data_IF_936617454521
#
_entry.id   IF_936617454521
#
_cell.length_a   1.000
_cell.length_b   1.000
_cell.length_c   1.000
_cell.angle_alpha   90.00
_cell.angle_beta   90.00
_cell.angle_gamma   90.00
#
_symmetry.space_group_name_H-M   'P 1'
#
loop_
_entity.id
_entity.type
_entity.pdbx_description
1 polymer ?
#
# COMPACT_ATOMS: atom_id res chain seq x y z
N UNK A 1 9.42 11.39 13.18
CA UNK A 1 9.85 10.28 12.16
C UNK A 1 11.26 9.49 13.14
N UNK A 2 11.24 8.53 12.61
CA UNK A 2 12.52 7.69 13.41
C UNK A 2 13.39 8.39 13.02
N UNK A 3 15.01 8.52 13.72
CA UNK A 3 15.96 8.90 13.60
C UNK A 3 16.85 7.89 13.23
N UNK A 4 16.78 6.59 13.79
CA UNK A 4 17.59 5.44 13.60
C UNK A 4 17.63 4.93 11.91
N UNK A 5 16.62 5.16 10.95
CA UNK A 5 15.94 4.93 9.82
C UNK A 5 17.07 5.59 8.60
N UNK A 6 17.83 6.68 8.53
CA UNK A 6 18.39 7.08 7.72
C UNK A 6 20.69 6.63 8.33
N UNK A 7 20.88 6.03 9.83
CA UNK A 7 21.81 5.14 9.74
C UNK A 7 21.51 3.52 9.22
N UNK A 8 20.26 2.97 9.05
CA UNK A 8 20.09 1.76 8.39
C UNK A 8 20.38 1.55 7.06
N UNK A 9 19.77 3.01 6.43
CA UNK A 9 20.25 2.87 4.85
C UNK A 9 20.99 3.41 4.21
N UNK A 10 21.89 3.94 4.91
CA UNK A 10 23.33 4.58 4.88
C UNK A 10 23.93 3.55 4.62
N UNK A 11 24.29 1.82 5.02
CA UNK A 11 24.59 1.12 4.58
C UNK A 11 24.31 0.54 3.64
N UNK A 12 24.98 0.46 2.22
CA UNK A 12 24.10 0.39 1.26
C UNK A 12 24.44 -1.41 1.11
N UNK A 13 25.52 -1.53 1.22
CA UNK A 13 26.19 -3.24 1.09
C UNK A 13 25.12 -4.03 2.11
N UNK A 14 25.32 -3.78 3.11
CA UNK A 14 24.13 -4.30 3.93
C UNK A 14 22.65 -4.59 3.88
N UNK A 15 22.10 -3.69 3.21
CA UNK A 15 20.96 -3.45 2.31
C UNK A 15 20.99 -4.03 1.55
N UNK A 16 21.88 -4.43 0.14
CA UNK A 16 21.90 -5.26 -0.56
C UNK A 16 22.22 -6.88 -0.32
N UNK A 17 22.28 -6.86 0.78
CA UNK A 17 22.68 -8.32 1.19
C UNK A 17 21.72 -8.94 2.16
N UNK A 18 20.24 -8.48 2.43
CA UNK A 18 19.26 -8.43 2.78
C UNK A 18 18.72 -9.11 1.43
N UNK A 19 18.31 -7.94 0.25
CA UNK A 19 17.73 -8.24 -0.70
C UNK A 19 18.24 -9.32 -1.92
N UNK A 20 19.48 -9.59 -1.75
CA UNK A 20 19.74 -11.01 -2.48
C UNK A 20 19.55 -12.35 -1.40
N UNK A 21 19.96 -11.96 -0.09
CA UNK A 21 19.13 -12.93 0.63
C UNK A 21 17.72 -13.38 1.11
N UNK A 22 16.66 -12.41 0.43
CA UNK A 22 15.63 -12.70 0.21
C UNK A 22 15.26 -13.21 -1.26
N UNK A 23 16.29 -13.33 -2.17
CA UNK A 23 15.89 -13.58 -3.48
C UNK A 23 15.92 -12.59 -4.50
N UNK A 24 16.59 -11.13 -4.42
CA UNK A 24 16.52 -10.52 -4.68
C UNK A 24 18.21 -10.69 -5.87
N UNK A 25 17.92 -9.31 -7.02
CA UNK A 25 18.86 -9.19 -7.54
C UNK A 25 20.30 -8.40 -6.76
N UNK A 26 21.53 -8.93 -6.49
CA UNK A 26 22.52 -8.24 -7.01
C UNK A 26 22.62 -7.19 -7.12
N UNK A 27 22.44 -6.74 -8.14
CA UNK A 27 22.54 -5.18 -9.33
C UNK A 27 21.05 -4.62 -8.35
N UNK A 28 20.44 -4.93 -7.78
CA UNK A 28 19.42 -4.09 -7.33
C UNK A 28 20.02 -2.15 -7.04
N UNK A 29 18.94 -1.99 -7.54
CA UNK A 29 19.25 -0.33 -6.70
C UNK A 29 17.99 0.09 -6.07
N UNK A 30 18.57 0.70 -4.92
CA UNK A 30 16.96 1.34 -4.05
C UNK A 30 17.50 3.06 -3.63
N UNK A 31 16.77 3.77 -3.60
CA UNK A 31 16.82 5.10 -3.00
C UNK A 31 15.85 4.82 -1.85
N UNK A 32 16.72 5.89 -0.74
CA UNK A 32 15.31 5.49 0.68
C UNK A 32 15.24 7.19 1.33
N UNK A 33 14.33 7.95 0.99
CA UNK A 33 13.51 9.03 0.94
C UNK A 33 13.19 9.23 2.27
N UNK A 34 13.98 9.80 3.02
CA UNK A 34 13.30 10.05 4.58
C UNK A 34 12.29 11.30 4.86
N UNK A 35 11.09 11.25 4.31
CA UNK A 35 10.18 12.57 3.80
C UNK A 35 8.94 12.01 4.30
N UNK A 36 8.40 13.24 5.02
CA UNK A 36 6.25 12.71 4.81
C UNK A 36 6.02 12.51 3.45
N UNK A 37 5.14 11.60 3.35
CA UNK A 37 4.72 11.52 1.71
C UNK A 37 3.72 12.05 1.46
N UNK A 38 3.29 13.05 2.41
CA UNK A 38 2.13 14.20 1.87
C UNK A 38 2.49 15.27 1.21
N UNK A 39 4.24 15.29 1.39
CA UNK A 39 5.00 16.50 0.85
C UNK A 39 5.23 16.00 -0.74
N UNK A 40 5.95 16.98 -1.30
CA UNK A 40 6.31 16.53 -2.82
C UNK A 40 7.46 15.25 -2.60
N UNK A 41 7.98 14.16 -2.90
CA UNK A 41 8.91 13.47 -3.26
C UNK A 41 10.42 13.39 -3.91
N UNK A 42 10.03 14.60 -5.20
CA UNK A 42 10.87 14.35 -6.19
C UNK A 42 11.04 13.07 -7.29
N UNK A 43 10.19 12.27 -7.13
CA UNK A 43 10.06 11.39 -8.04
C UNK A 43 8.83 11.50 -9.53
N UNK A 44 9.54 10.87 -10.26
CA UNK A 44 8.66 10.72 -11.52
C UNK A 44 7.12 10.29 -11.33
N UNK A 45 6.31 11.05 -11.85
CA UNK A 45 4.67 10.54 -11.77
C UNK A 45 4.79 9.49 -13.02
N UNK A 46 3.96 8.53 -12.41
CA UNK A 46 3.25 7.43 -13.46
C UNK A 46 4.58 6.58 -13.73
N UNK A 47 5.77 6.44 -12.62
CA UNK A 47 7.09 6.05 -13.23
C UNK A 47 7.27 4.14 -12.26
N UNK A 48 6.50 3.89 -11.22
CA UNK A 48 6.26 2.87 -10.24
C UNK A 48 5.74 1.95 -10.90
N UNK A 49 5.61 0.38 -11.04
CA UNK A 49 4.35 -0.43 -11.34
C UNK A 49 3.69 -0.75 -10.23
N UNK A 50 4.31 -1.06 -8.52
CA UNK A 50 3.70 -1.64 -7.66
C UNK A 50 3.72 -0.09 -6.64
N UNK A 51 2.85 -0.18 -5.98
CA UNK A 51 2.89 1.00 -4.17
C UNK A 51 2.47 0.32 -3.56
N UNK A 52 3.27 0.05 -2.56
CA UNK A 52 3.28 -0.74 -1.30
C UNK A 52 2.56 0.10 0.06
N UNK A 53 1.15 -0.06 0.58
CA UNK A 53 1.00 0.49 1.49
C UNK A 53 0.35 0.12 2.49
N UNK A 54 1.48 -1.08 3.36
CA UNK A 54 1.27 -2.10 4.40
C UNK A 54 2.03 -1.28 5.84
N UNK A 55 0.90 -1.29 6.80
CA UNK A 55 1.02 -0.49 7.94
C UNK A 55 1.17 1.03 8.37
N UNK A 56 1.05 1.52 7.35
CA UNK A 56 1.41 3.25 6.50
C UNK A 56 -0.40 3.91 6.79
N UNK A 57 -0.11 4.84 7.07
CA UNK A 57 -1.38 6.00 6.31
C UNK A 57 -1.80 5.80 5.39
N UNK A 58 -2.27 6.93 4.74
CA UNK A 58 -3.56 7.12 3.38
C UNK A 58 -2.21 7.35 2.49
N UNK A 59 -1.72 6.48 1.86
CA UNK A 59 -0.41 6.59 1.18
C UNK A 59 -1.05 6.35 -0.11
N UNK A 60 -2.10 5.83 -0.40
CA UNK A 60 -3.22 6.13 -1.69
C UNK A 60 -3.65 7.18 -2.16
N UNK A 61 -4.21 8.18 -0.81
CA UNK A 61 -4.25 9.70 -1.40
C UNK A 61 -2.97 10.26 -1.94
N UNK A 62 -2.11 10.23 -0.85
CA UNK A 62 -0.67 11.30 -1.56
C UNK A 62 0.26 10.51 -2.80
N UNK A 63 0.24 9.47 -2.71
CA UNK A 63 1.41 8.63 -3.82
C UNK A 63 1.24 8.06 -5.08
N UNK A 64 -0.69 7.91 -5.23
CA UNK A 64 -1.35 7.45 -6.59
C UNK A 64 -0.75 7.78 -7.40
N UNK A 65 0.00 9.51 -7.79
CA UNK A 65 0.13 9.86 -8.79
C UNK A 65 1.59 9.47 -9.65
N UNK A 66 2.38 9.01 -8.62
CA UNK A 66 3.93 7.79 -8.67
C UNK A 66 3.44 6.64 -9.61
N UNK A 67 2.50 6.24 -9.10
CA UNK A 67 1.85 4.68 -9.64
C UNK A 67 1.65 4.98 -11.30
N UNK A 68 1.71 3.91 -11.68
CA UNK A 68 1.45 3.67 -13.67
C UNK A 68 -0.05 3.57 -13.71
N UNK A 69 -0.39 4.14 -14.48
CA UNK A 69 -2.11 3.63 -14.72
C UNK A 69 -1.87 1.83 -15.28
N UNK A 70 -2.70 1.36 -14.95
CA UNK A 70 -2.85 -0.25 -14.71
C UNK A 70 -1.62 -0.70 -14.02
N UNK A 71 -0.91 -0.13 -12.85
CA UNK A 71 0.04 -0.36 -12.04
C UNK A 71 -0.59 -0.78 -10.37
N UNK A 72 -0.20 -1.57 -9.55
CA UNK A 72 -1.21 -1.88 -8.68
C UNK A 72 -0.36 -1.40 -6.98
N UNK A 73 -1.45 -1.05 -6.10
CA UNK A 73 -1.78 -0.81 -5.36
C UNK A 73 -1.35 -2.06 -4.42
N UNK A 74 -0.55 -2.58 -3.73
CA UNK A 74 -1.14 -3.28 -2.59
C UNK A 74 -0.59 -2.66 -0.92
N UNK A 75 -1.79 -2.81 -0.58
CA UNK A 75 -2.50 -2.28 0.79
C UNK A 75 -2.74 -2.90 1.68
N UNK A 76 -2.93 -2.40 3.41
CA UNK A 76 -3.71 -3.36 3.93
C UNK A 76 -4.53 -2.42 4.81
N UNK A 77 -5.39 -3.18 5.37
CA UNK A 77 -6.65 -2.54 6.58
C UNK A 77 -6.22 -1.68 7.33
N UNK A 78 -5.50 -1.84 7.80
CA UNK A 78 -4.44 -1.08 9.27
C UNK A 78 -4.60 0.03 9.80
N UNK A 79 -4.44 0.86 8.91
CA UNK A 79 -4.59 2.10 9.33
C UNK A 79 -5.51 3.06 8.25
N UNK A 80 -6.59 2.16 7.40
CA UNK A 80 -7.45 3.05 6.75
C UNK A 80 -7.43 2.98 5.58
N UNK A 81 -6.26 2.83 4.91
CA UNK A 81 -5.67 3.01 3.47
C UNK A 81 -6.95 2.23 2.65
N UNK A 82 -7.02 1.26 2.67
CA UNK A 82 -7.89 0.10 2.08
C UNK A 82 -9.13 1.08 1.68
N UNK A 83 -9.66 1.96 2.98
CA UNK A 83 -10.89 2.12 2.71
C UNK A 83 -11.01 3.49 1.94
N UNK A 84 -9.76 4.42 2.30
CA UNK A 84 -9.47 5.23 1.33
C UNK A 84 -9.29 4.71 0.04
N UNK A 85 -8.80 4.31 -0.71
CA UNK A 85 -8.54 3.33 -1.71
C UNK A 85 -9.70 2.65 -2.52
N UNK A 86 -10.83 2.43 -1.87
CA UNK A 86 -12.00 1.72 -1.80
C UNK A 86 -12.79 3.17 -2.38
N UNK A 87 -13.03 4.35 -2.34
CA UNK A 87 -13.46 5.11 -2.55
C UNK A 87 -13.04 6.32 -3.63
N UNK A 88 -11.86 5.76 -3.67
CA UNK A 88 -10.75 6.68 -4.46
C UNK A 88 -11.03 5.91 -6.19
N UNK A 89 -11.65 6.65 -7.17
CA UNK A 89 -11.98 6.64 -8.89
C UNK A 89 -10.92 6.17 -9.90
N UNK A 90 -9.84 5.99 -9.24
CA UNK A 90 -8.64 5.59 -9.63
C UNK A 90 -8.13 4.55 -9.66
N UNK A 91 -8.62 3.81 -8.57
CA UNK A 91 -8.77 2.83 -8.19
C UNK A 91 -10.24 1.17 -9.04
N UNK A 92 -9.23 0.00 -8.88
CA UNK A 92 -10.86 -1.07 -9.33
C UNK A 92 -9.82 -1.78 -8.20
N UNK A 93 -10.66 -2.57 -7.28
CA UNK A 93 -10.51 -3.93 -6.48
C UNK A 93 -10.37 -4.54 -7.67
N UNK A 94 -8.76 -5.14 -7.27
CA UNK A 94 -8.94 -6.55 -8.53
C UNK A 94 -8.25 -8.29 -8.16
N UNK A 95 -7.52 -7.51 -6.73
CA UNK A 95 -7.62 -8.84 -5.76
C UNK A 95 -7.56 -8.43 -4.05
N UNK A 96 -7.41 -9.57 -3.64
CA UNK A 96 -6.92 -10.03 -1.62
C UNK A 96 -5.98 -11.32 -1.91
N UNK A 97 -5.24 -10.45 -0.92
CA UNK A 97 -3.93 -11.86 -0.15
C UNK A 97 -4.78 -12.00 0.80
N UNK A 98 -4.42 -13.50 0.60
CA UNK A 98 -4.75 -14.31 2.51
C UNK A 98 -3.68 -15.01 2.66
N UNK A 99 -3.22 -15.23 3.87
CA UNK A 99 -2.24 -15.69 4.55
C UNK A 99 -2.51 -16.54 5.63
N UNK A 100 -1.91 -17.51 5.29
CA UNK A 100 -2.23 -18.87 6.63
C UNK A 100 -0.95 -19.97 6.20
N UNK A 101 -0.73 -19.60 7.77
CA UNK A 101 0.41 -20.41 8.35
C UNK A 101 1.91 -19.85 7.10
N UNK A 102 1.89 -18.35 7.01
CA UNK A 102 2.83 -17.53 6.53
C UNK A 102 2.84 -18.17 4.67
N UNK A 103 2.09 -18.76 4.39
CA UNK A 103 1.63 -19.19 2.80
C UNK A 103 0.62 -17.89 2.62
N UNK A 104 1.34 -17.19 1.44
CA UNK A 104 0.20 -16.19 0.76
C UNK A 104 -0.20 -16.61 -0.22
N UNK A 105 -1.60 -16.25 -0.51
CA UNK A 105 -2.52 -16.77 -2.42
C UNK A 105 -2.79 -15.52 -2.25
N UNK A 106 -2.59 -14.86 -3.55
CA UNK A 106 -3.75 -14.01 -4.51
C UNK A 106 -5.09 -14.82 -5.03
N UNK A 107 -6.10 -14.10 -4.10
CA UNK A 107 -7.43 -14.22 -4.55
C UNK A 107 -8.51 -13.19 -5.73
N UNK A 108 -8.95 -13.74 -6.53
CA UNK A 108 -9.52 -12.69 -7.62
C UNK A 108 -11.18 -12.65 -7.81
N UNK A 109 -11.41 -13.85 -7.15
CA UNK A 109 -12.88 -14.20 -7.08
C UNK A 109 -13.31 -13.60 -6.24
N UNK A 110 -15.04 -13.25 -6.07
CA UNK A 110 -15.79 -12.72 -5.51
C UNK A 110 -15.64 -11.62 -4.50
N UNK A 111 -14.88 -10.79 -5.15
CA UNK A 111 -14.21 -9.35 -4.53
C UNK A 111 -15.09 -8.83 -4.23
N UNK A 112 -16.26 -8.77 -5.00
CA UNK A 112 -17.35 -7.29 -3.92
C UNK A 112 -18.12 -7.87 -2.67
N UNK A 113 -17.49 -9.22 -1.84
CA UNK A 113 -17.74 -9.06 -0.73
C UNK A 113 -16.69 -8.83 0.82
N UNK A 114 -15.49 -8.21 -0.12
CA UNK A 114 -14.62 -7.73 0.80
C UNK A 114 -14.36 -6.53 1.60
N UNK A 115 -15.03 -5.82 0.41
CA UNK A 115 -15.10 -4.06 0.86
C UNK A 115 -16.77 -3.99 1.24
N UNK A 116 -17.33 -5.11 1.99
CA UNK A 116 -18.68 -4.92 3.11
C UNK A 116 -18.31 -4.52 4.43
N UNK A 117 -18.36 -3.14 5.01
CA UNK A 117 -18.68 -2.94 6.65
C UNK A 117 -19.72 -3.49 7.39
N UNK A 118 -18.58 -4.06 8.59
CA UNK A 118 -19.46 -5.00 9.60
C UNK A 118 -20.52 -4.07 10.20
N UNK A 119 -20.73 -2.50 10.01
CA UNK A 119 -21.78 -1.67 10.52
C UNK A 119 -22.14 -0.59 9.17
N UNK A 120 -22.97 -0.39 8.64
CA UNK A 120 -23.60 0.58 7.61
C UNK A 120 -22.85 1.76 8.23
N UNK A 121 -22.24 2.20 6.66
CA UNK A 121 -21.29 3.42 7.18
C UNK A 121 -21.13 3.94 6.00
N UNK A 122 -21.57 5.56 5.95
CA UNK A 122 -20.82 6.09 4.49
C UNK A 122 -19.60 6.36 4.48
N UNK A 123 -18.40 5.70 3.68
CA UNK A 123 -17.44 5.88 3.82
C UNK A 123 -17.16 6.96 2.73
N UNK A 124 -16.09 8.25 3.58
CA UNK A 124 -15.96 9.17 2.98
C UNK A 124 -14.59 9.61 3.29
N UNK A 125 -14.01 10.76 2.25
CA UNK A 125 -12.50 11.20 2.89
C UNK A 125 -12.45 11.80 3.74
N UNK A 126 -13.13 12.86 4.37
CA UNK A 126 -13.35 13.44 5.77
C UNK A 126 -13.41 12.41 6.94
N UNK A 127 -14.44 11.60 7.03
CA UNK A 127 -14.70 10.84 7.60
C UNK A 127 -13.45 9.72 7.92
N UNK A 128 -12.67 9.23 7.00
CA UNK A 128 -11.68 8.66 7.16
C UNK A 128 -10.32 9.87 7.59
N UNK A 129 -10.59 10.77 7.39
CA UNK A 129 -9.48 11.92 8.20
C UNK A 129 -10.39 12.09 9.04
N UNK A 130 -10.99 12.27 9.92
CA UNK A 130 -11.14 12.71 11.36
C UNK A 130 -11.52 11.53 12.11
N UNK A 131 -11.66 10.34 11.84
CA UNK A 131 -11.29 8.81 12.80
C UNK A 131 -9.83 8.62 12.88
N UNK A 132 -8.91 9.13 11.80
CA UNK A 132 -7.69 8.52 11.72
C UNK A 132 -7.22 7.10 11.58
N UNK A 133 -8.36 6.25 10.92
CA UNK A 133 -8.78 4.83 10.92
C UNK A 133 -9.73 4.48 10.08
N UNK A 134 -9.28 3.26 9.78
CA UNK A 134 -10.13 2.52 8.00
C UNK A 134 -11.69 2.39 8.75
N UNK A 135 -12.07 1.53 8.01
CA UNK A 135 -13.55 1.15 7.75
C UNK A 135 -13.01 -0.33 8.67
N UNK A 136 -14.03 -1.23 9.52
CA UNK A 136 -13.97 -2.81 9.98
C UNK A 136 -14.71 -3.20 8.85
N UNK A 137 -13.91 -4.09 8.01
CA UNK A 137 -14.93 -4.88 6.94
C UNK A 137 -15.46 -6.87 7.73
N UNK A 138 -16.35 -6.88 6.44
CA UNK A 138 -16.86 -8.24 7.34
C UNK A 138 -15.39 -9.30 7.15
N UNK A 139 -14.72 -9.14 6.00
CA UNK A 139 -13.71 -10.18 5.76
C UNK A 139 -12.38 -9.61 6.07
N UNK A 140 -11.39 -10.01 6.30
CA UNK A 140 -9.71 -9.62 6.88
C UNK A 140 -8.50 -10.22 6.77
N UNK A 141 -8.86 -10.12 4.88
CA UNK A 141 -7.55 -10.63 4.02
C UNK A 141 -6.46 -10.25 4.93
N UNK A 142 -4.94 -10.51 4.64
CA UNK A 142 -3.65 -9.96 4.71
C UNK A 142 -3.55 -8.84 4.27
N UNK A 143 -4.03 -8.39 2.94
CA UNK A 143 -4.02 -6.94 1.94
C UNK A 143 -5.19 -7.15 1.03
N UNK A 144 -5.28 -6.08 0.46
CA UNK A 144 -5.82 -5.85 -1.01
C UNK A 144 -4.94 -5.55 -2.21
N UNK A 145 -5.46 -5.80 -3.17
CA UNK A 145 -4.72 -5.35 -3.97
C UNK A 145 -5.69 -4.28 -5.07
N UNK A 146 -5.30 -3.30 -5.48
CA UNK A 146 -6.02 -1.98 -6.36
C UNK A 146 -5.18 -1.84 -7.61
N UNK A 147 -5.98 -2.04 -8.53
CA UNK A 147 -5.25 -1.59 -9.93
C UNK A 147 -5.63 -0.06 -10.15
N UNK A 148 -4.73 0.78 -10.38
CA UNK A 148 -4.86 2.24 -10.76
C UNK A 148 -6.23 2.04 -11.88
N UNK A 149 -6.47 2.61 -12.57
CA UNK A 149 -7.23 2.49 -13.79
C UNK A 149 -7.44 4.33 -14.79
N UNK A 150 -6.94 5.09 -13.83
CA UNK A 150 -6.74 6.10 -14.84
C UNK A 150 -5.92 7.13 -14.14
#
# INVERSE_FOLDING_TARGET
MDKRTPGFFADQDGILEIVVASGGSPSAEFRFIHADYRDELDLPAASFDLLVSLYAGFVSEHCTDYLKVGGTLLVNPSHGDVAMASIDPRYELSGVVTSRAADYRVRTGNLSTYLVPKTPVDVTPAMLHDRGRGVAYTKSPYAYLFSRIV
#
